data_IF_940577481541
#
_entry.id   IF_940577481541
#
_cell.length_a   1.000
_cell.length_b   1.000
_cell.length_c   1.000
_cell.angle_alpha   90.00
_cell.angle_beta   90.00
_cell.angle_gamma   90.00
#
_symmetry.space_group_name_H-M   'P 1'
#
loop_
_entity.id
_entity.type
_entity.pdbx_description
1 polymer ?
#
# COMPACT_ATOMS: atom_id res chain seq x y z
N UNK A 1 -18.04 22.47 27.70
CA UNK A 1 -18.46 21.92 26.47
C UNK A 1 -17.83 22.70 25.04
N UNK A 2 -16.88 21.87 24.65
CA UNK A 2 -15.70 21.74 24.67
C UNK A 2 -16.27 21.96 22.79
N UNK A 3 -15.90 23.48 21.82
CA UNK A 3 -16.50 23.86 20.41
C UNK A 3 -14.84 23.22 19.35
N UNK A 4 -15.48 22.50 18.78
CA UNK A 4 -15.02 21.87 18.20
C UNK A 4 -15.14 22.64 16.80
N UNK A 5 -13.61 23.26 16.33
CA UNK A 5 -13.46 24.04 15.48
C UNK A 5 -12.81 23.12 14.09
N UNK A 6 -14.08 22.90 13.29
CA UNK A 6 -14.17 22.19 12.12
C UNK A 6 -13.31 23.39 11.33
N UNK A 7 -12.17 22.60 10.81
CA UNK A 7 -11.65 23.50 9.57
C UNK A 7 -12.16 23.10 8.72
N UNK A 8 -13.17 23.65 8.01
CA UNK A 8 -13.50 23.31 6.61
C UNK A 8 -12.33 24.47 5.79
N UNK A 9 -11.53 23.52 5.40
CA UNK A 9 -10.51 23.75 4.08
C UNK A 9 -11.19 24.05 2.77
N UNK A 10 -12.05 25.33 3.28
CA UNK A 10 -12.18 26.14 2.01
C UNK A 10 -11.65 26.15 1.01
N UNK A 11 -12.06 25.46 0.13
CA UNK A 11 -11.08 26.31 -1.54
C UNK A 11 -10.87 27.72 -1.70
N UNK A 12 -10.95 28.36 -0.94
CA UNK A 12 -10.83 29.65 -1.28
C UNK A 12 -9.29 29.85 -1.16
N UNK A 13 -8.60 29.56 -1.87
CA UNK A 13 -6.94 30.55 -1.58
C UNK A 13 -7.00 31.64 -2.66
N UNK A 14 -6.37 32.28 -2.63
CA UNK A 14 -6.49 33.73 -3.37
C UNK A 14 -5.95 32.67 -5.14
N UNK A 15 -5.77 33.57 -5.48
CA UNK A 15 -5.74 33.64 -7.33
C UNK A 15 -4.24 33.11 -7.62
N UNK A 16 -3.47 33.90 -6.56
CA UNK A 16 -2.37 33.94 -6.65
C UNK A 16 -1.04 32.83 -6.14
N UNK A 17 -1.88 32.10 -5.03
CA UNK A 17 -1.62 30.68 -4.57
C UNK A 17 -1.29 29.72 -5.52
N UNK A 18 -0.35 29.41 -5.28
CA UNK A 18 0.29 28.21 -6.47
C UNK A 18 -0.45 27.01 -5.82
N UNK A 19 -1.04 26.46 -7.23
CA UNK A 19 -2.54 25.26 -6.67
C UNK A 19 -1.28 24.07 -5.93
N UNK A 20 -2.01 23.54 -4.88
CA UNK A 20 -1.31 22.72 -3.79
C UNK A 20 -0.90 21.36 -5.25
N UNK A 21 -0.08 21.23 -5.41
CA UNK A 21 0.30 20.05 -6.25
C UNK A 21 0.42 18.85 -6.14
N UNK A 22 -0.62 18.16 -5.39
CA UNK A 22 -0.98 17.00 -4.95
C UNK A 22 -1.58 16.43 -6.19
N UNK A 23 -1.09 15.11 -6.03
CA UNK A 23 -1.76 14.33 -7.42
C UNK A 23 -3.17 13.42 -7.33
N UNK A 24 -3.81 13.08 -6.17
CA UNK A 24 -5.03 13.33 -6.45
C UNK A 24 -5.33 13.58 -5.08
N UNK A 25 -6.98 14.01 -5.06
CA UNK A 25 -7.25 15.10 -4.12
C UNK A 25 -8.56 14.05 -3.37
N UNK A 26 -9.19 12.76 -4.09
CA UNK A 26 -9.88 11.55 -3.36
C UNK A 26 -9.42 10.52 -4.04
N UNK A 27 -9.95 9.48 -3.14
CA UNK A 27 -9.81 8.06 -3.03
C UNK A 27 -10.94 7.24 -3.82
N UNK A 28 -10.82 7.31 -4.88
CA UNK A 28 -11.60 6.37 -6.01
C UNK A 28 -11.29 4.98 -6.49
N UNK A 29 -11.27 3.80 -5.74
CA UNK A 29 -10.79 2.32 -6.02
C UNK A 29 -12.50 1.80 -6.24
N UNK A 30 -12.57 0.60 -6.69
CA UNK A 30 -13.43 -0.22 -7.06
C UNK A 30 -13.78 -0.49 -5.75
N UNK A 31 -13.43 -0.52 -4.76
CA UNK A 31 -13.64 -1.41 -3.34
C UNK A 31 -13.37 -0.16 -2.29
N UNK A 32 -13.07 1.06 -2.24
CA UNK A 32 -12.68 2.44 -1.59
C UNK A 32 -13.17 3.15 -2.04
N UNK A 33 -13.84 4.28 -1.54
CA UNK A 33 -14.44 5.51 -2.26
C UNK A 33 -14.29 6.39 -1.05
N UNK A 34 -13.79 7.26 -0.82
CA UNK A 34 -13.82 8.68 -0.11
C UNK A 34 -13.35 10.11 -0.86
N UNK A 35 -14.90 10.88 -0.57
CA UNK A 35 -14.22 12.46 -0.84
C UNK A 35 -13.02 12.97 -0.16
N UNK A 36 -12.19 12.40 0.62
CA UNK A 36 -10.78 12.72 1.61
C UNK A 36 -9.46 12.12 1.44
N UNK A 37 -8.67 12.33 1.49
CA UNK A 37 -7.62 11.75 1.64
C UNK A 37 -7.32 11.06 3.14
N UNK A 38 -7.66 11.45 4.00
CA UNK A 38 -7.38 11.20 5.14
C UNK A 38 -8.11 10.07 5.72
N UNK A 39 -9.60 10.20 4.80
CA UNK A 39 -10.71 8.72 5.07
C UNK A 39 -10.48 7.43 4.24
N UNK A 40 -9.63 7.76 2.57
CA UNK A 40 -9.08 7.13 2.05
C UNK A 40 -7.87 6.27 2.32
N UNK A 41 -7.11 6.80 3.01
CA UNK A 41 -5.50 6.43 3.80
C UNK A 41 -5.96 5.47 5.19
N UNK A 42 -7.23 5.81 5.85
CA UNK A 42 -7.94 4.72 6.83
C UNK A 42 -8.30 3.26 6.05
N UNK A 43 -8.71 3.39 5.09
CA UNK A 43 -9.48 2.02 4.58
C UNK A 43 -7.95 1.68 3.90
N UNK A 44 -7.32 2.31 3.56
CA UNK A 44 -6.23 1.71 2.74
C UNK A 44 -4.97 0.62 4.11
N UNK A 45 -4.93 1.29 5.24
CA UNK A 45 -4.30 1.03 6.09
C UNK A 45 -5.48 -0.69 6.47
N UNK A 46 -6.52 -0.23 6.93
CA UNK A 46 -7.45 -1.20 6.86
C UNK A 46 -7.47 -2.70 5.80
N UNK A 47 -6.99 -2.49 4.54
CA UNK A 47 -7.05 -3.12 3.45
C UNK A 47 -5.45 -3.59 3.49
N UNK A 48 -4.68 -2.89 3.97
CA UNK A 48 -3.16 -3.54 3.97
C UNK A 48 -3.46 -4.51 5.21
N UNK A 49 -3.63 -4.24 6.03
CA UNK A 49 -3.81 -5.23 7.65
C UNK A 49 -4.68 -6.84 7.18
N UNK A 50 -6.04 -5.91 6.30
CA UNK A 50 -6.84 -7.28 5.92
C UNK A 50 -6.22 -8.02 5.28
N UNK A 51 -5.60 -7.97 4.25
CA UNK A 51 -4.77 -8.78 2.91
C UNK A 51 -3.66 -9.22 3.51
N UNK A 52 -2.76 -9.05 4.37
CA UNK A 52 -1.36 -9.29 5.07
C UNK A 52 -2.08 -10.44 5.80
N UNK A 53 -3.29 -10.15 6.14
CA UNK A 53 -3.27 -11.28 7.55
C UNK A 53 -3.85 -12.46 6.69
N UNK A 54 -4.83 -12.11 5.65
CA UNK A 54 -5.26 -13.39 4.48
C UNK A 54 -3.61 -13.96 3.95
N UNK A 55 -2.94 -13.34 3.43
CA UNK A 55 -1.85 -14.18 2.60
C UNK A 55 -0.84 -14.98 3.73
N UNK A 56 -0.60 -14.10 5.15
CA UNK A 56 -0.33 -15.07 5.87
C UNK A 56 -0.76 -16.17 6.32
N UNK A 57 -1.88 -16.39 6.07
CA UNK A 57 -2.86 -17.65 6.49
C UNK A 57 -2.76 -18.57 5.45
N UNK A 58 -2.59 -17.96 4.23
CA UNK A 58 -2.25 -18.99 3.08
C UNK A 58 -0.47 -19.12 2.93
N UNK A 59 0.60 -18.51 3.51
CA UNK A 59 1.33 -18.96 3.62
C UNK A 59 2.00 -20.41 4.60
N UNK A 60 1.07 -19.99 5.86
CA UNK A 60 1.20 -21.17 7.16
C UNK A 60 0.48 -22.41 6.27
N UNK A 61 -0.47 -22.51 5.28
CA UNK A 61 -1.20 -23.44 4.60
C UNK A 61 -0.29 -24.13 3.82
N UNK A 62 0.68 -23.77 3.30
CA UNK A 62 1.37 -23.92 1.97
C UNK A 62 2.15 -24.48 2.69
N UNK A 63 2.90 -23.87 3.75
CA UNK A 63 4.14 -24.25 4.59
C UNK A 63 3.70 -25.85 5.49
N UNK A 64 2.21 -25.82 5.93
CA UNK A 64 2.09 -27.23 6.32
C UNK A 64 1.11 -28.48 5.46
N UNK A 65 2.01 -28.51 4.16
CA UNK A 65 1.57 -29.03 2.80
C UNK A 65 0.50 -28.79 2.14
N UNK A 66 0.35 -27.77 2.55
CA UNK A 66 -1.68 -27.31 1.22
C UNK A 66 -0.65 -27.13 0.17
N UNK A 67 -2.26 -27.37 -0.48
CA UNK A 67 -1.93 -27.16 -1.81
C UNK A 67 -2.11 -25.44 -2.48
N UNK A 68 -1.47 -25.26 -2.98
CA UNK A 68 -1.82 -23.23 -3.71
C UNK A 68 -2.12 -23.62 -4.93
N UNK A 69 -2.65 -22.54 -5.28
CA UNK A 69 -3.73 -21.99 -6.59
C UNK A 69 -2.18 -22.41 -7.69
N UNK A 70 -2.27 -22.53 -9.15
CA UNK A 70 -1.26 -22.81 -9.72
C UNK A 70 -0.52 -21.09 -10.04
N UNK A 71 -1.18 -20.13 -9.58
CA UNK A 71 -0.41 -19.07 -9.34
C UNK A 71 0.74 -19.08 -8.48
N UNK A 72 0.57 -19.48 -7.15
CA UNK A 72 1.68 -18.99 -5.87
C UNK A 72 2.15 -20.85 -6.38
N UNK A 73 2.07 -21.62 -6.89
CA UNK A 73 2.08 -23.07 -6.71
C UNK A 73 3.97 -23.24 -6.89
N UNK A 74 4.44 -22.56 -8.15
CA UNK A 74 5.81 -22.27 -8.21
C UNK A 74 6.99 -21.82 -7.49
N UNK A 75 5.97 -20.66 -6.05
CA UNK A 75 6.69 -19.91 -4.92
C UNK A 75 7.06 -21.35 -3.97
N UNK A 76 6.13 -22.36 -3.80
CA UNK A 76 5.89 -23.00 -2.86
C UNK A 76 6.44 -24.36 -3.26
N UNK A 77 6.74 -24.52 -4.36
CA UNK A 77 6.97 -26.25 -5.05
C UNK A 77 8.32 -26.32 -4.94
N UNK A 78 9.54 -25.62 -4.39
CA UNK A 78 11.48 -25.98 -4.00
C UNK A 78 10.98 -26.77 -2.43
N UNK A 79 11.83 -27.78 -3.04
CA UNK A 79 11.92 -28.92 -1.93
C UNK A 79 12.18 -28.49 -0.77
N UNK A 80 10.66 -29.20 0.41
CA UNK A 80 10.41 -29.58 1.36
C UNK A 80 11.70 -30.10 2.55
N UNK A 81 12.39 -31.16 1.51
CA UNK A 81 13.51 -31.51 2.08
C UNK A 81 14.37 -30.85 2.29
N UNK A 82 14.67 -30.41 1.63
CA UNK A 82 16.46 -29.30 1.65
C UNK A 82 16.02 -27.89 2.90
N UNK A 83 14.51 -28.20 3.65
CA UNK A 83 14.27 -26.76 4.66
C UNK A 83 14.38 -25.49 3.69
N UNK A 84 14.59 -25.11 2.58
CA UNK A 84 14.74 -24.14 1.91
C UNK A 84 13.16 -23.17 1.90
N UNK A 85 12.39 -23.89 1.55
CA UNK A 85 10.79 -23.25 1.66
C UNK A 85 10.43 -22.77 2.87
N UNK A 86 10.76 -23.11 4.27
CA UNK A 86 10.22 -22.88 5.44
C UNK A 86 11.14 -21.23 5.61
N UNK A 87 12.68 -21.13 5.24
CA UNK A 87 13.18 -20.18 5.31
C UNK A 87 12.48 -18.76 4.64
N UNK A 88 12.08 -19.31 3.32
CA UNK A 88 11.79 -17.95 2.23
C UNK A 88 10.24 -17.65 2.63
N UNK A 89 9.17 -19.09 3.57
CA UNK A 89 7.72 -18.58 4.13
C UNK A 89 8.40 -18.02 5.03
N UNK A 90 9.21 -18.00 6.29
CA UNK A 90 9.27 -17.16 6.84
C UNK A 90 9.41 -15.97 6.77
N UNK A 91 10.40 -15.62 6.10
CA UNK A 91 10.32 -14.44 5.17
C UNK A 91 9.62 -13.67 4.66
N UNK A 92 9.14 -14.38 4.48
CA UNK A 92 7.70 -13.74 3.73
C UNK A 92 6.56 -12.91 5.02
N UNK A 93 6.30 -14.04 5.95
CA UNK A 93 5.43 -13.89 6.99
C UNK A 93 6.09 -12.64 8.15
N UNK A 94 7.28 -12.40 8.06
CA UNK A 94 8.06 -11.78 8.75
C UNK A 94 7.92 -10.32 8.29
N UNK A 95 7.92 -10.28 6.82
CA UNK A 95 7.93 -8.90 5.72
C UNK A 95 6.44 -8.68 5.91
N UNK A 96 5.17 -9.78 6.02
CA UNK A 96 3.99 -9.23 6.09
C UNK A 96 3.84 -8.70 7.49
N UNK A 97 4.33 -9.00 8.42
CA UNK A 97 3.99 -8.61 10.13
C UNK A 97 4.62 -7.08 9.87
N UNK A 98 6.08 -6.83 9.21
CA UNK A 98 6.42 -5.55 9.11
C UNK A 98 5.00 -4.64 8.61
N UNK A 99 4.54 -5.15 7.36
CA UNK A 99 3.57 -4.21 6.61
C UNK A 99 2.35 -4.15 7.53
N UNK A 100 2.07 -4.83 8.35
CA UNK A 100 1.00 -4.48 8.88
C UNK A 100 1.10 -3.54 10.38
N UNK A 101 2.30 -3.84 10.93
CA UNK A 101 3.33 -2.40 11.74
C UNK A 101 3.18 -0.97 11.09
N UNK A 102 3.80 -0.99 9.97
CA UNK A 102 3.84 -0.20 9.40
C UNK A 102 2.45 0.42 8.73
N UNK A 103 0.99 -0.57 8.75
CA UNK A 103 0.23 0.04 8.20
C UNK A 103 -0.70 1.09 9.37
N UNK A 104 -0.16 -0.18 11.21
CA UNK A 104 -0.24 0.58 11.95
C UNK A 104 0.28 1.79 12.07
N UNK A 105 1.24 2.24 11.78
CA UNK A 105 2.13 3.48 12.18
C UNK A 105 1.15 4.56 11.17
N UNK A 106 0.94 4.20 10.04
CA UNK A 106 0.39 4.63 9.24
C UNK A 106 -0.74 5.80 9.76
N UNK A 107 -1.77 4.58 10.49
CA UNK A 107 -2.98 4.72 11.07
C UNK A 107 -2.98 6.16 12.00
N UNK A 108 -1.65 5.73 13.25
CA UNK A 108 -1.39 6.61 14.39
C UNK A 108 -0.92 8.00 13.34
N UNK A 109 -0.31 8.41 12.13
CA UNK A 109 0.26 9.62 11.57
C UNK A 109 -0.98 10.20 10.93
N UNK A 110 -2.16 9.70 11.10
CA UNK A 110 -3.33 10.07 10.54
C UNK A 110 -3.94 11.03 11.65
N UNK A 111 -3.69 10.61 12.88
CA UNK A 111 -4.10 11.40 13.86
C UNK A 111 -3.29 12.19 14.58
N UNK A 112 -2.10 12.21 14.31
CA UNK A 112 -1.01 12.99 15.11
C UNK A 112 -0.41 14.19 14.00
N UNK A 113 -1.15 13.80 12.75
CA UNK A 113 -0.64 14.37 11.62
C UNK A 113 0.82 14.51 11.24
N UNK A 114 1.52 12.96 11.51
CA UNK A 114 3.00 13.06 11.43
C UNK A 114 3.21 12.05 10.03
N UNK A 115 3.72 13.47 9.06
CA UNK A 115 4.54 12.97 7.92
C UNK A 115 5.12 11.57 7.51
N UNK A 116 6.17 11.61 8.97
CA UNK A 116 7.06 10.50 8.90
C UNK A 116 6.74 9.24 9.14
N UNK A 117 5.78 8.65 10.35
CA UNK A 117 4.62 7.60 9.94
C UNK A 117 4.34 6.99 8.83
N UNK A 118 3.74 7.55 7.92
CA UNK A 118 3.69 7.54 6.74
C UNK A 118 4.53 6.27 5.44
N UNK A 119 5.78 7.17 5.82
CA UNK A 119 6.92 6.80 5.18
C UNK A 119 7.60 5.27 4.78
N UNK A 120 7.66 4.42 6.46
CA UNK A 120 7.65 2.90 6.73
C UNK A 120 6.57 2.43 5.68
N UNK A 121 5.24 2.88 5.47
CA UNK A 121 4.37 1.89 4.64
C UNK A 121 4.41 2.44 2.98
N UNK A 122 4.94 3.51 2.49
CA UNK A 122 5.55 3.80 1.59
C UNK A 122 6.63 2.80 1.12
N UNK A 123 7.45 2.91 1.85
CA UNK A 123 8.76 2.39 0.99
C UNK A 123 8.46 0.70 0.99
N UNK A 124 7.60 0.13 1.75
CA UNK A 124 7.21 -1.13 1.78
C UNK A 124 6.55 -1.40 1.00
N UNK A 125 5.48 -0.84 0.31
CA UNK A 125 4.28 -1.03 -0.98
C UNK A 125 5.24 -0.44 -1.89
N UNK A 126 6.50 0.33 -2.10
CA UNK A 126 7.11 0.12 -3.56
C UNK A 126 7.97 -1.34 -3.69
N UNK A 127 8.53 -2.28 -2.74
CA UNK A 127 8.77 -3.53 -2.42
C UNK A 127 7.96 -4.42 -3.53
N UNK A 128 6.34 -4.35 -2.93
CA UNK A 128 5.49 -5.11 -2.80
C UNK A 128 5.40 -5.09 -4.64
N UNK A 129 5.65 -3.38 -5.05
CA UNK A 129 5.11 -3.22 -5.98
C UNK A 129 5.89 -3.89 -7.10
N UNK A 130 7.30 -4.02 -7.10
CA UNK A 130 8.60 -4.11 -7.73
C UNK A 130 8.31 -6.01 -7.75
N UNK A 131 8.05 -6.56 -6.80
CA UNK A 131 7.81 -7.75 -6.46
C UNK A 131 7.01 -8.18 -7.15
N UNK A 132 5.52 -7.68 -7.02
CA UNK A 132 4.14 -8.07 -8.03
C UNK A 132 4.99 -7.86 -9.84
N UNK A 133 5.59 -6.90 -9.99
CA UNK A 133 6.39 -7.12 -11.24
C UNK A 133 7.09 -7.83 -11.89
N UNK A 134 8.48 -8.29 -10.94
CA UNK A 134 8.93 -9.58 -11.17
C UNK A 134 8.52 -10.69 -11.34
N UNK A 135 7.96 -10.82 -10.25
CA UNK A 135 6.87 -11.86 -9.74
C UNK A 135 6.10 -12.79 -11.39
N UNK A 136 5.23 -11.50 -12.22
CA UNK A 136 4.65 -11.77 -13.37
C UNK A 136 5.45 -11.91 -14.45
N UNK A 137 6.87 -11.19 -14.67
CA UNK A 137 7.61 -11.45 -15.51
C UNK A 137 8.04 -12.70 -15.30
N UNK A 138 8.16 -13.29 -14.68
CA UNK A 138 8.87 -14.63 -13.98
C UNK A 138 8.03 -15.71 -14.60
N UNK A 139 6.53 -15.87 -14.22
CA UNK A 139 5.85 -16.15 -14.33
C UNK A 139 5.61 -16.47 -16.27
N UNK A 140 5.54 -15.55 -17.31
CA UNK A 140 5.38 -15.49 -18.01
C UNK A 140 6.83 -16.19 -18.98
N UNK A 141 7.85 -15.88 -18.34
CA UNK A 141 8.81 -16.34 -19.14
C UNK A 141 8.93 -18.05 -18.50
N UNK A 142 8.67 -18.39 -17.63
CA UNK A 142 8.59 -20.05 -16.77
C UNK A 142 7.18 -20.59 -17.81
N UNK A 143 6.58 -20.07 -18.11
CA UNK A 143 4.89 -21.16 -17.76
C UNK A 143 4.20 -20.48 -19.74
N UNK A 144 4.83 -19.28 -20.29
CA UNK A 144 4.13 -18.62 -21.55
C UNK A 144 3.32 -19.42 -22.33
N UNK A 145 3.90 -20.74 -22.55
CA UNK A 145 3.18 -22.38 -22.95
C UNK A 145 1.95 -22.16 -22.76
N UNK A 146 1.48 -22.00 -21.15
CA UNK A 146 -0.01 -22.25 -20.96
C UNK A 146 -0.98 -20.90 -20.81
N UNK A 147 -1.62 -20.65 -21.51
CA UNK A 147 -2.57 -19.76 -21.66
C UNK A 147 -3.50 -19.23 -20.21
N UNK A 148 -3.67 -20.04 -18.92
CA UNK A 148 -3.94 -19.92 -17.92
C UNK A 148 -3.08 -19.14 -16.92
N UNK A 149 -1.47 -19.24 -17.10
CA UNK A 149 -0.62 -18.68 -15.89
C UNK A 149 -0.63 -17.36 -16.99
N UNK A 150 -0.17 -16.95 -18.57
CA UNK A 150 -1.12 -15.47 -18.51
C UNK A 150 -2.01 -14.85 -18.26
N UNK A 151 -3.35 -15.74 -18.34
CA UNK A 151 -4.49 -15.05 -17.05
C UNK A 151 -3.85 -15.00 -15.97
N UNK A 152 -2.80 -15.44 -15.28
CA UNK A 152 -3.03 -15.39 -13.92
C UNK A 152 -1.65 -14.05 -13.61
N UNK A 153 -0.65 -13.78 -14.38
CA UNK A 153 -0.07 -12.36 -14.74
C UNK A 153 -1.07 -11.72 -14.80
N UNK A 154 -1.98 -11.70 -15.61
CA UNK A 154 -2.67 -10.25 -15.72
C UNK A 154 -3.17 -9.90 -14.86
N UNK A 155 -4.02 -10.88 -13.80
CA UNK A 155 -4.70 -10.89 -12.77
C UNK A 155 -3.80 -9.78 -11.52
N UNK A 156 -2.21 -10.90 -11.85
CA UNK A 156 -1.22 -10.08 -10.39
C UNK A 156 -0.99 -8.58 -11.21
N UNK A 157 -0.73 -8.09 -11.78
CA UNK A 157 -1.01 -7.23 -12.46
C UNK A 157 -2.25 -6.30 -12.88
N UNK A 158 -3.54 -6.59 -12.40
CA UNK A 158 -4.47 -5.78 -12.31
C UNK A 158 -4.17 -5.58 -11.12
N UNK A 159 -3.61 -6.73 -10.28
CA UNK A 159 -3.78 -6.23 -8.89
C UNK A 159 -2.70 -5.15 -8.52
N UNK A 160 -1.49 -5.34 -8.76
CA UNK A 160 -0.25 -4.43 -9.01
C UNK A 160 -0.82 -3.35 -9.24
N UNK A 161 -1.44 -2.76 -10.30
CA UNK A 161 -2.32 -1.08 -10.61
C UNK A 161 -3.04 -0.71 -9.82
N UNK A 162 -3.99 -2.32 -9.16
CA UNK A 162 -4.50 -1.13 -7.73
C UNK A 162 -3.62 -0.65 -6.38
N UNK A 163 -2.50 -1.49 -6.14
CA UNK A 163 -1.58 -0.82 -5.17
C UNK A 163 -0.70 0.24 -5.63
N UNK A 164 -0.08 0.74 -6.96
CA UNK A 164 0.46 1.89 -7.42
C UNK A 164 -0.66 2.78 -7.51
N UNK A 165 -2.36 2.37 -7.78
CA UNK A 165 -3.03 3.59 -7.12
C UNK A 165 -3.26 3.98 -5.57
N UNK A 166 -3.09 2.81 -4.75
CA UNK A 166 -3.00 3.40 -3.51
C UNK A 166 -1.92 3.62 -2.87
N UNK A 167 -0.92 3.68 -3.36
CA UNK A 167 0.78 4.18 -3.37
C UNK A 167 0.43 5.72 -4.02
N UNK A 168 -0.07 6.18 -4.72
CA UNK A 168 -0.30 7.41 -5.05
C UNK A 168 -1.40 8.16 -4.03
N UNK A 169 -2.19 7.61 -3.38
CA UNK A 169 -3.53 8.35 -2.32
C UNK A 169 -2.44 8.65 -1.37
N UNK A 170 -1.45 7.85 -0.81
CA UNK A 170 -1.06 8.16 0.77
C UNK A 170 -0.17 8.85 0.45
N UNK A 171 0.57 8.84 -0.64
CA UNK A 171 1.74 9.84 -1.19
C UNK A 171 1.21 11.44 -1.41
N UNK A 172 -0.09 11.25 -2.17
CA UNK A 172 -0.37 12.72 -1.60
C UNK A 172 -0.94 12.85 -0.51
N UNK A 173 -1.54 11.97 0.66
CA UNK A 173 -1.69 12.61 1.30
C UNK A 173 -0.19 13.26 2.25
N UNK A 174 0.72 12.28 2.14
CA UNK A 174 2.52 12.60 2.65
C UNK A 174 2.50 14.22 2.45
N UNK A 175 2.22 14.51 0.99
CA UNK A 175 2.78 15.95 0.51
C UNK A 175 1.87 16.84 0.91
N UNK A 176 0.62 16.59 1.65
CA UNK A 176 -0.77 17.29 2.46
C UNK A 176 0.44 17.58 3.73
N UNK A 177 0.42 16.61 4.06
CA UNK A 177 0.95 16.77 5.73
C UNK A 177 2.57 18.23 5.31
N UNK A 178 3.45 17.47 4.20
CA UNK A 178 4.39 18.15 4.34
C UNK A 178 4.29 19.65 4.00
N UNK A 179 3.23 20.36 3.21
CA UNK A 179 2.48 21.52 3.46
C UNK A 179 2.20 22.24 4.65
N UNK A 180 1.42 21.41 5.51
CA UNK A 180 0.78 21.59 6.64
C UNK A 180 1.49 21.89 7.50
N UNK A 181 2.18 21.33 7.43
CA UNK A 181 4.01 21.54 8.84
C UNK A 181 5.25 22.44 8.44
N UNK A 182 5.06 23.08 6.85
CA UNK A 182 6.00 24.48 6.87
C UNK A 182 5.63 25.61 7.42
N UNK A 183 6.51 25.87 7.83
CA UNK A 183 6.44 27.14 8.40
C UNK A 183 6.10 28.17 7.77
N UNK A 184 4.85 29.13 7.44
CA UNK A 184 4.49 29.80 7.04
C UNK A 184 5.14 31.49 7.85
N UNK A 185 6.17 31.34 6.45
CA UNK A 185 6.79 32.77 6.39
C UNK A 185 6.62 33.92 6.35
N UNK A 186 5.25 33.92 6.87
CA UNK A 186 4.92 35.48 6.78
C UNK A 186 6.25 37.12 7.11
N UNK A 187 6.71 37.23 5.57
CA UNK A 187 7.16 38.40 5.92
C UNK A 187 6.27 39.80 6.14
N UNK A 188 6.19 39.73 7.51
CA UNK A 188 4.88 41.07 7.93
C UNK A 188 6.52 42.08 7.69
N UNK A 189 6.47 43.39 6.43
CA UNK A 189 6.61 43.77 6.19
C UNK A 189 5.74 45.00 6.84
N UNK A 190 6.03 45.69 7.91
CA UNK A 190 5.55 46.76 8.76
C UNK A 190 5.92 47.98 7.83
#
# INVERSE_FOLDING_TARGET
MTTLVIYKVSLDTPIWSEPIMVWVNTCWSPFIWSNSLKSGCYAIAFYTMAMSTLIITLIIYCLLRGESTQLYSPLFETSLDDGSMISWGLMYIFFLLLFIASAGLMWRALRVCVRGFLLPWLTLMVIVITFQLLWGIWQLYGYYIYLIQTYYCLVNWLWMGYHVYLFIVVFSQYQVFEIEQNPNIELLIN
#
